data_IF_456177851029
#
_entry.id   IF_456177851029
#
_cell.length_a   1.000
_cell.length_b   1.000
_cell.length_c   1.000
_cell.angle_alpha   90.00
_cell.angle_beta   90.00
_cell.angle_gamma   90.00
#
_symmetry.space_group_name_H-M   'P 1'
#
loop_
_entity.id
_entity.type
_entity.pdbx_description
1 polymer ?
#
# COMPACT_ATOMS: atom_id res chain seq x y z
N UNK A 1 2.92 -18.10 18.06
CA UNK A 1 3.19 -16.69 17.27
C UNK A 1 2.29 -16.20 16.19
N UNK A 2 1.53 -14.91 16.73
CA UNK A 2 -0.31 -15.09 15.27
C UNK A 2 0.62 -14.50 13.94
N UNK A 3 0.13 -14.97 12.95
CA UNK A 3 0.60 -14.67 11.64
C UNK A 3 -1.04 -13.81 11.22
N UNK A 4 -0.59 -12.37 10.61
CA UNK A 4 -1.76 -11.70 10.48
C UNK A 4 -1.85 -11.62 8.58
N UNK A 5 -2.54 -11.75 8.30
CA UNK A 5 -2.56 -11.22 6.42
C UNK A 5 -2.61 -10.14 6.98
N UNK A 6 -2.13 -9.49 5.78
CA UNK A 6 -2.25 -7.91 5.07
C UNK A 6 -2.47 -7.89 3.68
N UNK A 7 -3.62 -6.60 2.67
CA UNK A 7 -3.36 -6.78 1.64
C UNK A 7 -3.17 -5.04 1.49
N UNK A 8 -2.13 -5.22 0.33
CA UNK A 8 -1.77 -3.79 -0.19
C UNK A 8 -1.91 -3.61 -1.66
N UNK A 9 -2.36 -2.00 -2.09
CA UNK A 9 -2.33 -1.92 -3.72
C UNK A 9 -1.72 -1.66 -4.19
N UNK A 10 -0.66 -2.38 -4.72
CA UNK A 10 0.79 -1.23 -5.68
C UNK A 10 0.31 -1.04 -6.84
N UNK A 11 0.95 -0.43 -7.48
CA UNK A 11 0.57 -0.46 -9.18
C UNK A 11 0.44 -1.42 -10.33
N UNK A 12 0.96 -2.63 -9.74
CA UNK A 12 0.40 -3.80 -10.11
C UNK A 12 -0.59 -4.27 -9.93
N UNK A 13 -1.43 -3.75 -9.27
CA UNK A 13 -2.41 -4.89 -8.27
C UNK A 13 -2.59 -4.91 -6.93
N UNK A 14 -3.72 -6.05 -6.51
CA UNK A 14 -3.45 -5.92 -4.80
C UNK A 14 -2.48 -7.31 -4.59
N UNK A 15 -1.86 -6.90 -3.84
CA UNK A 15 -0.88 -8.06 -3.54
C UNK A 15 -1.09 -8.72 -1.73
N UNK A 16 -1.53 -9.60 -1.54
CA UNK A 16 -2.07 -10.03 -0.47
C UNK A 16 -0.75 -10.67 0.35
N UNK A 17 -0.33 -10.88 1.58
CA UNK A 17 0.69 -11.13 2.08
C UNK A 17 0.59 -11.83 3.80
N UNK A 18 1.37 -12.50 4.09
CA UNK A 18 1.19 -13.13 5.89
C UNK A 18 2.51 -12.85 5.99
N UNK A 19 2.35 -11.78 7.30
CA UNK A 19 3.31 -11.28 8.00
C UNK A 19 3.32 -11.71 9.59
N UNK A 20 4.73 -11.95 9.77
CA UNK A 20 4.99 -12.24 11.39
C UNK A 20 5.10 -10.93 12.15
N UNK A 21 4.47 -11.27 13.17
CA UNK A 21 4.71 -9.91 13.99
C UNK A 21 5.88 -9.95 15.38
N UNK A 22 7.30 -9.36 15.27
CA UNK A 22 8.43 -9.69 15.86
C UNK A 22 8.45 -8.52 16.84
N UNK A 23 8.78 -9.06 18.08
CA UNK A 23 8.79 -8.32 19.44
C UNK A 23 10.04 -8.68 20.06
N UNK A 24 10.82 -7.37 20.15
CA UNK A 24 12.25 -7.93 21.27
C UNK A 24 12.04 -7.58 22.30
N UNK A 25 12.83 -8.44 23.39
CA UNK A 25 12.60 -7.35 24.91
C UNK A 25 13.28 -5.67 24.54
N UNK A 26 12.31 -5.07 25.42
CA UNK A 26 12.66 -3.37 25.40
C UNK A 26 12.91 -2.76 23.73
N UNK A 27 11.88 -3.09 22.64
CA UNK A 27 11.81 -2.52 21.48
C UNK A 27 10.50 -2.64 20.87
N UNK A 28 10.02 -1.69 20.64
CA UNK A 28 8.19 -1.62 20.23
C UNK A 28 8.62 -2.95 18.87
N UNK A 29 7.26 -3.67 18.95
CA UNK A 29 6.82 -4.62 17.93
C UNK A 29 6.81 -4.15 16.62
N UNK A 30 7.35 -4.66 15.75
CA UNK A 30 7.71 -4.44 14.59
C UNK A 30 7.38 -5.73 13.51
N UNK A 31 6.51 -5.27 12.04
CA UNK A 31 6.41 -6.04 10.79
C UNK A 31 7.99 -5.76 9.80
N UNK A 32 9.11 -6.67 10.23
CA UNK A 32 10.15 -6.67 9.37
C UNK A 32 9.67 -6.83 7.70
N UNK A 33 8.93 -7.59 7.13
CA UNK A 33 8.69 -7.50 6.04
C UNK A 33 8.31 -5.60 5.67
N UNK A 34 6.87 -5.40 6.42
CA UNK A 34 6.53 -4.02 6.08
C UNK A 34 7.45 -2.94 6.01
N UNK A 35 8.62 -3.08 6.40
CA UNK A 35 9.89 -2.51 6.97
C UNK A 35 10.40 -2.10 5.78
N UNK A 36 10.49 -4.00 5.43
CA UNK A 36 11.58 -3.98 4.15
C UNK A 36 11.07 -3.91 2.88
N UNK A 37 9.75 -3.99 2.57
CA UNK A 37 9.04 -2.77 1.80
C UNK A 37 8.98 -1.58 1.41
N UNK A 38 9.08 -1.37 2.35
CA UNK A 38 8.70 0.51 2.61
C UNK A 38 7.63 0.71 3.09
N UNK A 39 6.29 -0.07 3.55
CA UNK A 39 5.05 -0.15 3.89
C UNK A 39 4.97 0.33 5.05
N UNK A 40 4.02 1.78 5.03
CA UNK A 40 4.09 2.61 6.39
C UNK A 40 2.62 2.02 6.98
N UNK A 41 2.91 1.75 8.25
CA UNK A 41 1.75 1.25 9.15
C UNK A 41 0.38 1.62 8.89
N UNK A 42 -0.27 0.75 8.44
CA UNK A 42 -1.86 1.21 8.38
C UNK A 42 -2.48 1.48 6.94
N UNK A 43 -1.27 2.22 6.11
CA UNK A 43 -1.30 2.24 4.91
C UNK A 43 -1.83 1.66 4.11
N UNK A 44 -2.72 1.72 2.59
CA UNK A 44 -3.57 0.69 1.81
C UNK A 44 -2.99 0.59 0.92
N UNK A 45 -2.15 1.40 0.18
CA UNK A 45 -1.48 1.85 -0.99
C UNK A 45 0.13 2.11 -0.77
N UNK A 46 1.12 1.38 -1.72
CA UNK A 46 2.62 1.76 -1.54
C UNK A 46 2.69 3.03 -2.21
N UNK A 47 3.59 3.56 -1.63
CA UNK A 47 4.51 4.46 -1.70
C UNK A 47 4.62 5.33 -3.72
N UNK A 48 4.31 3.98 -4.30
CA UNK A 48 4.47 4.28 -5.91
C UNK A 48 3.06 4.29 -6.33
N UNK A 49 2.20 3.79 -5.99
CA UNK A 49 0.86 4.02 -6.43
C UNK A 49 0.27 5.30 -6.23
N UNK A 50 0.54 5.95 -4.45
CA UNK A 50 0.44 6.60 -4.12
C UNK A 50 0.82 8.31 -5.34
N UNK A 51 2.13 7.75 -5.47
CA UNK A 51 2.85 8.89 -6.61
C UNK A 51 1.87 9.30 -7.70
N UNK A 52 1.62 8.11 -8.49
CA UNK A 52 1.04 7.86 -9.62
C UNK A 52 -0.22 8.84 -9.45
N UNK A 53 -1.06 8.26 -8.70
CA UNK A 53 -2.35 9.20 -8.45
C UNK A 53 -2.00 10.69 -8.08
N UNK A 54 -1.42 10.80 -7.65
CA UNK A 54 -0.98 12.31 -7.02
C UNK A 54 -0.57 13.14 -8.72
N UNK A 55 0.47 12.32 -9.17
CA UNK A 55 0.90 13.22 -10.50
C UNK A 55 -0.70 13.40 -11.69
N UNK A 56 -1.32 12.06 -11.64
CA UNK A 56 -2.67 12.24 -12.36
C UNK A 56 -3.71 13.38 -12.00
N UNK A 57 -3.74 13.97 -10.28
CA UNK A 57 -4.70 14.51 -9.68
C UNK A 57 -4.06 15.97 -9.60
N UNK A 58 -2.73 16.53 -9.97
CA UNK A 58 -2.04 17.42 -10.79
C UNK A 58 -2.56 18.26 -11.57
N UNK A 59 -3.18 16.93 -12.45
CA UNK A 59 -3.34 17.58 -14.22
C UNK A 59 -5.05 17.60 -14.15
N UNK A 60 -5.79 16.53 -13.34
CA UNK A 60 -6.90 16.28 -13.88
C UNK A 60 -7.87 16.51 -12.19
N UNK A 61 -9.07 17.20 -12.64
CA UNK A 61 -9.69 17.08 -11.56
C UNK A 61 -10.68 15.41 -10.99
N UNK A 62 -10.48 15.52 -9.97
CA UNK A 62 -10.89 14.16 -8.97
C UNK A 62 -11.88 13.12 -9.74
N UNK A 63 -12.83 13.47 -10.51
CA UNK A 63 -13.80 12.68 -11.72
C UNK A 63 -12.78 11.85 -12.54
N UNK A 64 -12.29 12.52 -13.36
CA UNK A 64 -11.63 12.36 -14.16
C UNK A 64 -10.06 11.72 -14.20
N UNK A 65 -9.36 11.55 -12.68
CA UNK A 65 -8.40 11.00 -11.98
C UNK A 65 -9.07 9.96 -11.67
N UNK A 66 -9.78 9.76 -10.83
CA UNK A 66 -10.69 8.27 -10.36
C UNK A 66 -10.86 7.31 -11.96
N UNK A 67 -11.64 8.42 -12.94
CA UNK A 67 -11.64 7.43 -14.01
C UNK A 67 -10.44 6.96 -14.71
N UNK A 68 -9.46 7.72 -14.87
CA UNK A 68 -8.34 7.49 -15.34
C UNK A 68 -7.68 6.51 -14.54
N UNK A 69 -7.24 6.53 -13.18
CA UNK A 69 -6.42 5.70 -12.43
C UNK A 69 -7.98 4.41 -12.61
N UNK A 70 -8.92 4.25 -12.01
CA UNK A 70 -9.39 3.31 -12.64
C UNK A 70 -9.64 2.18 -13.69
N UNK A 71 -9.03 2.92 -14.49
CA UNK A 71 -9.00 2.59 -16.46
C UNK A 71 -7.88 1.87 -16.46
N UNK A 72 -6.59 2.54 -16.01
CA UNK A 72 -5.26 2.39 -16.33
C UNK A 72 -4.37 1.53 -15.33
N UNK A 73 -4.99 1.70 -14.23
CA UNK A 73 -4.57 0.68 -13.01
C UNK A 73 -5.46 -0.75 -13.13
N UNK A 74 -4.99 -1.54 -11.92
CA UNK A 74 -5.93 -2.45 -11.09
C UNK A 74 -6.33 -1.86 -10.05
N UNK A 75 -6.47 -0.80 -10.11
CA UNK A 75 -7.01 -0.10 -8.52
C UNK A 75 -8.54 0.11 -8.50
N UNK A 76 -9.25 -0.66 -7.53
CA UNK A 76 -10.68 -0.62 -7.68
C UNK A 76 -10.72 0.83 -6.47
N UNK A 77 -10.70 2.01 -7.04
CA UNK A 77 -11.20 3.64 -5.88
C UNK A 77 -12.16 3.84 -6.06
#
# INVERSE_FOLDING_TARGET
>A
MKKNKRSVVTAFGEISYWRRRYVCPGKKAQYPLDKLMGYDKYKRYSVLAVKDILQVSAVATYRNTALAVNTLSCFNL
#
